data_IF_387832887012
#
_entry.id   IF_387832887012
#
_cell.length_a   1.000
_cell.length_b   1.000
_cell.length_c   1.000
_cell.angle_alpha   90.00
_cell.angle_beta   90.00
_cell.angle_gamma   90.00
#
_symmetry.space_group_name_H-M   'P 1'
#
loop_
_entity.id
_entity.type
_entity.pdbx_description
1 polymer ?
#
# COMPACT_ATOMS: atom_id res chain seq x y z
N UNK A 1 13.41 -30.15 3.99
CA UNK A 1 13.17 -30.24 5.47
C UNK A 1 13.22 -28.73 6.09
N UNK A 2 12.69 -27.87 6.50
CA UNK A 2 13.32 -26.43 7.45
C UNK A 2 13.68 -26.67 8.58
N UNK A 3 15.19 -26.60 8.82
CA UNK A 3 15.37 -26.71 10.28
C UNK A 3 14.57 -25.99 11.16
N UNK A 4 14.46 -26.45 12.39
CA UNK A 4 14.05 -25.66 13.08
C UNK A 4 15.25 -25.63 14.36
N UNK A 5 15.70 -23.89 14.63
CA UNK A 5 16.62 -24.00 15.70
C UNK A 5 16.27 -23.22 16.77
N UNK A 6 16.88 -22.90 18.15
CA UNK A 6 16.24 -22.01 19.12
C UNK A 6 17.15 -21.08 19.35
N UNK A 7 16.89 -19.89 19.47
CA UNK A 7 17.52 -19.19 20.36
C UNK A 7 16.96 -18.01 21.88
N UNK A 8 17.49 -17.92 22.52
CA UNK A 8 16.64 -16.78 23.75
C UNK A 8 16.65 -15.76 23.36
N UNK A 9 15.37 -14.71 23.73
CA UNK A 9 14.96 -13.80 23.61
C UNK A 9 13.80 -12.48 24.91
N UNK A 10 15.40 -12.27 25.22
CA UNK A 10 15.05 -11.38 26.72
C UNK A 10 14.48 -12.63 27.73
N UNK A 11 15.29 -13.72 27.48
CA UNK A 11 15.56 -14.63 28.59
C UNK A 11 14.16 -15.74 27.92
N UNK A 12 13.68 -15.85 27.24
CA UNK A 12 12.68 -16.62 27.07
C UNK A 12 13.51 -17.27 25.41
N UNK A 13 12.45 -18.49 25.28
CA UNK A 13 13.29 -19.59 24.30
C UNK A 13 11.99 -19.63 23.46
N UNK A 14 13.16 -18.98 22.13
CA UNK A 14 11.85 -18.98 20.71
C UNK A 14 11.98 -19.90 19.98
N UNK A 15 12.23 -21.19 19.11
CA UNK A 15 11.91 -21.65 17.95
C UNK A 15 11.44 -21.08 16.71
N UNK A 16 12.43 -21.12 15.85
CA UNK A 16 12.20 -20.39 14.78
C UNK A 16 12.84 -21.31 13.73
N UNK A 17 12.71 -21.20 12.35
CA UNK A 17 12.95 -21.68 10.71
C UNK A 17 14.61 -20.75 10.72
N UNK A 18 15.54 -21.70 10.81
CA UNK A 18 17.05 -21.19 10.30
C UNK A 18 16.63 -20.58 9.07
N UNK A 19 17.54 -19.26 8.79
CA UNK A 19 17.60 -18.43 8.18
C UNK A 19 16.64 -17.26 7.85
N UNK A 20 15.71 -17.29 9.13
CA UNK A 20 15.44 -16.05 9.38
C UNK A 20 15.95 -14.93 10.53
N UNK A 21 15.99 -13.53 9.54
CA UNK A 21 16.75 -12.21 11.00
C UNK A 21 15.87 -12.44 12.24
N UNK A 22 17.26 -12.06 13.11
CA UNK A 22 16.66 -11.84 14.98
C UNK A 22 15.24 -10.73 14.50
N UNK A 23 14.99 -9.81 13.58
CA UNK A 23 13.34 -9.54 13.58
C UNK A 23 12.38 -9.67 13.60
N UNK A 24 12.91 -10.92 12.13
CA UNK A 24 11.56 -11.54 11.53
C UNK A 24 11.14 -12.64 12.83
N UNK A 25 12.56 -13.24 13.62
CA UNK A 25 11.66 -14.41 14.71
C UNK A 25 11.44 -13.46 16.10
N UNK A 26 11.47 -12.43 16.58
CA UNK A 26 11.00 -11.20 17.20
C UNK A 26 9.80 -10.93 16.92
N UNK A 27 9.45 -10.87 15.68
CA UNK A 27 8.15 -10.30 15.36
C UNK A 27 6.96 -11.57 15.52
N UNK A 28 7.30 -12.78 15.13
CA UNK A 28 7.16 -13.86 15.15
C UNK A 28 6.79 -14.59 16.84
N UNK A 29 7.31 -14.10 17.34
CA UNK A 29 7.06 -14.39 18.67
C UNK A 29 6.48 -13.25 19.93
N UNK A 30 5.99 -12.35 18.72
CA UNK A 30 4.78 -11.08 19.45
C UNK A 30 5.94 -10.26 20.42
N UNK A 31 7.36 -10.04 19.59
CA UNK A 31 8.05 -9.15 20.23
C UNK A 31 8.50 -7.85 19.42
N UNK A 32 7.85 -6.74 19.24
CA UNK A 32 8.37 -5.39 18.54
C UNK A 32 9.54 -5.02 18.75
N UNK A 33 10.11 -4.56 17.90
CA UNK A 33 11.30 -3.87 17.45
C UNK A 33 11.18 -2.79 16.71
N UNK A 34 11.53 -1.62 17.00
CA UNK A 34 11.36 -0.38 16.28
C UNK A 34 12.30 -0.22 14.89
N UNK A 35 11.41 0.24 13.88
CA UNK A 35 12.23 -0.16 12.66
C UNK A 35 11.30 1.63 11.91
N UNK A 36 12.00 1.63 10.84
CA UNK A 36 11.74 2.76 10.07
C UNK A 36 12.07 2.56 8.42
N UNK A 37 13.13 1.73 8.07
CA UNK A 37 13.73 1.13 6.76
C UNK A 37 13.11 0.13 6.20
N UNK A 38 12.62 -0.70 7.61
CA UNK A 38 12.10 -2.35 7.12
C UNK A 38 11.51 -2.13 6.74
N UNK A 39 10.46 -2.94 5.50
CA UNK A 39 8.93 -3.24 4.74
C UNK A 39 9.44 -4.73 4.61
N UNK A 40 8.26 -5.77 5.08
CA UNK A 40 8.39 -7.31 4.74
C UNK A 40 8.16 -7.53 3.52
N UNK A 41 8.08 -6.47 2.32
CA UNK A 41 8.21 -6.81 1.34
C UNK A 41 9.34 -6.78 0.11
N UNK A 42 9.84 -6.10 0.73
CA UNK A 42 12.05 -5.63 0.70
C UNK A 42 12.71 -6.15 1.38
N UNK A 43 13.93 -6.78 1.03
CA UNK A 43 15.16 -7.58 1.37
C UNK A 43 15.73 -6.30 2.67
N UNK A 44 16.16 -6.64 3.73
CA UNK A 44 16.72 -6.20 4.60
C UNK A 44 17.82 -5.51 4.25
N UNK A 45 17.62 -4.48 4.82
CA UNK A 45 18.42 -2.99 3.97
C UNK A 45 19.46 -2.69 5.51
N UNK A 46 18.77 -2.32 6.59
CA UNK A 46 19.47 -1.99 7.67
C UNK A 46 19.92 -0.43 8.02
N UNK A 47 19.66 0.53 7.06
CA UNK A 47 20.02 1.62 7.09
C UNK A 47 19.57 2.37 7.93
N UNK A 48 18.43 2.46 9.00
CA UNK A 48 17.75 3.35 9.75
C UNK A 48 18.67 2.78 10.88
N UNK A 49 19.18 2.42 11.50
CA UNK A 49 19.68 1.96 13.03
C UNK A 49 19.05 1.66 14.00
N UNK A 50 17.15 1.81 13.98
CA UNK A 50 16.80 1.81 14.58
C UNK A 50 16.28 0.41 15.37
N UNK A 51 16.33 -0.83 14.76
CA UNK A 51 16.32 -1.87 14.88
C UNK A 51 17.37 -2.91 15.41
N UNK A 52 18.80 -2.13 16.14
CA UNK A 52 19.54 -2.23 17.09
C UNK A 52 18.82 -3.25 18.52
N UNK A 53 19.68 -4.65 18.50
CA UNK A 53 19.57 -5.50 19.34
C UNK A 53 21.42 -5.69 19.94
N UNK A 54 21.04 -6.21 21.32
CA UNK A 54 22.68 -6.73 21.82
C UNK A 54 22.37 -7.86 22.15
N UNK A 55 23.31 -8.95 21.44
CA UNK A 55 24.06 -10.29 21.31
C UNK A 55 24.94 -10.66 22.43
N UNK A 56 24.75 -11.56 23.30
CA UNK A 56 26.07 -11.78 24.27
C UNK A 56 26.80 -12.07 23.38
N UNK A 57 27.97 -11.89 24.05
CA UNK A 57 29.12 -12.23 23.74
C UNK A 57 29.80 -11.33 22.46
N UNK A 58 28.83 -9.98 22.26
CA UNK A 58 29.21 -9.21 20.72
C UNK A 58 29.46 -8.10 21.65
N UNK A 59 30.26 -7.09 21.32
CA UNK A 59 30.87 -5.74 21.93
C UNK A 59 29.64 -4.77 22.14
N UNK A 60 29.39 -4.58 20.80
CA UNK A 60 28.61 -3.59 19.81
C UNK A 60 26.87 -4.48 19.11
N UNK A 61 26.06 -3.25 19.80
CA UNK A 61 24.68 -3.91 19.32
C UNK A 61 24.51 -4.10 17.37
N UNK A 62 23.65 -5.03 17.33
CA UNK A 62 23.81 -5.35 15.30
C UNK A 62 22.26 -4.87 15.50
N UNK A 63 21.94 -4.80 13.70
CA UNK A 63 20.66 -4.64 13.51
C UNK A 63 20.25 -6.26 13.33
N UNK A 64 18.56 -5.87 14.00
CA UNK A 64 18.14 -7.22 14.11
C UNK A 64 17.61 -7.53 12.90
N UNK A 65 16.94 -6.33 11.88
CA UNK A 65 16.59 -6.76 10.46
C UNK A 65 17.79 -7.39 9.13
N UNK A 66 19.01 -7.24 9.85
CA UNK A 66 19.98 -7.43 8.94
C UNK A 66 20.79 -8.97 9.34
N UNK A 67 20.69 -9.17 11.15
CA UNK A 67 21.48 -10.57 11.45
C UNK A 67 20.66 -11.61 11.16
N UNK A 68 21.14 -12.80 10.73
CA UNK A 68 20.67 -13.91 10.71
C UNK A 68 20.40 -14.45 12.15
N UNK A 69 19.75 -15.45 12.69
CA UNK A 69 19.07 -15.83 13.88
C UNK A 69 20.03 -17.05 13.83
N UNK A 70 20.88 -16.98 14.76
CA UNK A 70 21.88 -18.94 15.29
C UNK A 70 21.29 -19.62 16.14
N UNK A 71 21.44 -20.35 16.55
CA UNK A 71 21.64 -21.58 17.54
C UNK A 71 21.78 -20.91 18.61
N UNK A 72 21.26 -21.06 19.49
CA UNK A 72 21.78 -20.53 20.55
C UNK A 72 22.12 -19.05 20.87
N UNK A 73 21.91 -18.34 20.35
CA UNK A 73 22.00 -16.67 20.43
C UNK A 73 21.32 -16.71 21.60
N UNK A 74 21.76 -15.01 22.44
CA UNK A 74 21.29 -14.45 23.53
C UNK A 74 20.81 -13.21 23.20
N UNK A 75 19.37 -12.82 23.02
CA UNK A 75 19.64 -11.43 22.15
C UNK A 75 18.54 -10.88 23.17
N UNK A 76 18.82 -9.85 24.02
CA UNK A 76 18.23 -8.47 24.41
C UNK A 76 17.89 -7.58 23.53
N UNK A 77 16.57 -7.28 23.69
CA UNK A 77 15.93 -6.27 22.30
C UNK A 77 15.41 -4.93 23.30
N UNK A 78 15.55 -4.74 24.36
CA UNK A 78 15.30 -3.84 25.64
C UNK A 78 16.47 -3.10 26.41
N UNK A 79 17.24 -2.02 26.45
CA UNK A 79 17.88 -2.47 27.34
C UNK A 79 18.50 -0.81 27.69
N UNK A 80 18.63 0.44 28.84
CA UNK A 80 18.89 1.70 28.59
C UNK A 80 19.93 2.10 28.06
N UNK A 81 21.03 1.26 27.31
CA UNK A 81 21.76 1.74 26.36
C UNK A 81 21.04 1.50 25.02
N UNK A 82 20.58 0.68 24.53
CA UNK A 82 19.64 0.42 23.24
C UNK A 82 18.44 1.47 23.44
N UNK A 83 18.25 1.96 24.34
CA UNK A 83 16.92 3.51 24.51
C UNK A 83 17.42 4.39 24.13
N UNK A 84 18.88 4.39 24.40
CA UNK A 84 19.32 5.94 24.43
C UNK A 84 20.14 6.00 23.22
N UNK A 85 20.45 4.99 22.58
CA UNK A 85 21.26 4.83 20.93
C UNK A 85 19.84 5.00 19.97
N UNK A 86 18.67 4.20 20.43
CA UNK A 86 17.78 4.75 19.00
C UNK A 86 17.26 6.00 19.39
N UNK A 87 16.76 6.48 20.70
CA UNK A 87 17.32 8.04 21.09
C UNK A 87 17.73 9.00 20.26
N UNK A 88 19.25 8.36 20.00
CA UNK A 88 20.19 9.57 19.29
C UNK A 88 19.91 9.52 17.75
N UNK A 89 19.60 8.28 17.24
CA UNK A 89 19.16 8.13 15.85
C UNK A 89 18.10 9.01 15.52
N UNK A 90 16.71 8.80 16.47
CA UNK A 90 15.70 9.67 16.08
C UNK A 90 16.11 11.22 16.40
N UNK A 91 16.81 11.58 16.79
CA UNK A 91 17.48 12.69 17.30
C UNK A 91 18.10 13.63 16.07
N UNK A 92 19.00 12.52 15.21
CA UNK A 92 19.98 13.26 14.03
C UNK A 92 19.11 12.99 13.04
N UNK A 93 18.12 11.66 12.58
CA UNK A 93 17.06 12.24 11.91
C UNK A 93 16.08 13.47 11.63
N UNK A 94 15.82 13.64 12.62
CA UNK A 94 14.80 15.04 13.38
C UNK A 94 15.51 16.28 13.36
N UNK A 95 16.79 16.62 12.96
CA UNK A 95 18.00 17.63 13.42
C UNK A 95 18.01 18.18 11.59
N UNK A 96 17.19 17.54 10.35
CA UNK A 96 17.46 17.78 9.55
C UNK A 96 15.78 18.30 8.65
N UNK A 97 15.05 17.14 9.62
CA UNK A 97 13.56 17.62 9.42
C UNK A 97 12.99 18.62 9.73
N UNK A 98 12.42 19.31 8.89
CA UNK A 98 11.32 20.20 9.29
C UNK A 98 10.28 20.80 10.53
N UNK A 99 9.76 19.48 11.19
CA UNK A 99 9.23 19.30 12.07
C UNK A 99 8.05 20.05 12.32
N UNK A 100 7.07 20.04 11.24
CA UNK A 100 6.10 20.98 10.89
C UNK A 100 4.70 20.07 10.70
N UNK A 101 4.76 18.81 12.03
CA UNK A 101 3.95 18.06 12.24
C UNK A 101 2.47 18.41 12.26
N UNK A 102 2.73 19.84 12.56
CA UNK A 102 0.74 20.42 13.11
C UNK A 102 0.04 20.69 11.66
N UNK A 103 1.23 20.33 10.26
CA UNK A 103 0.08 21.29 8.51
C UNK A 103 0.99 19.77 7.93
N UNK A 104 1.51 18.94 8.41
CA UNK A 104 2.05 17.86 7.96
C UNK A 104 0.69 16.52 7.92
N UNK A 105 1.05 16.34 6.04
CA UNK A 105 -0.17 15.11 5.57
C UNK A 105 -0.32 13.84 6.54
N UNK A 106 0.89 13.45 6.53
CA UNK A 106 1.09 12.07 7.62
C UNK A 106 1.06 12.46 9.33
N UNK A 107 0.41 13.62 9.56
CA UNK A 107 0.56 13.76 11.21
C UNK A 107 -0.56 12.44 11.57
N UNK A 108 -0.30 12.07 12.68
CA UNK A 108 -0.94 11.01 13.02
C UNK A 108 -0.63 9.46 12.96
N UNK A 109 -0.13 9.60 11.25
CA UNK A 109 0.02 7.93 10.62
C UNK A 109 1.99 8.24 10.11
N UNK A 110 2.62 8.65 11.02
CA UNK A 110 4.29 8.72 10.05
C UNK A 110 4.60 7.70 11.60
N UNK A 111 5.56 7.22 11.01
CA UNK A 111 6.20 6.01 12.16
C UNK A 111 7.49 6.99 12.72
N UNK A 112 7.86 8.12 11.63
CA UNK A 112 9.23 8.96 12.63
C UNK A 112 8.82 9.97 13.70
N UNK A 113 7.16 10.21 13.52
CA UNK A 113 6.15 11.07 14.79
C UNK A 113 6.19 9.74 15.88
N UNK A 114 5.43 8.81 15.69
CA UNK A 114 5.63 7.78 16.72
C UNK A 114 6.67 7.64 17.22
N UNK A 115 7.63 6.59 16.58
CA UNK A 115 9.39 6.43 17.23
C UNK A 115 9.70 7.42 18.03
N UNK A 116 9.54 8.69 17.46
CA UNK A 116 10.30 10.39 18.57
C UNK A 116 9.30 10.44 19.33
N UNK A 117 7.90 10.41 19.84
CA UNK A 117 7.13 10.11 20.65
C UNK A 117 7.20 9.07 22.00
N UNK A 118 7.99 7.78 21.54
CA UNK A 118 8.15 6.65 21.87
C UNK A 118 9.01 6.92 23.10
N UNK A 119 10.24 7.44 22.80
CA UNK A 119 11.75 7.17 22.64
C UNK A 119 12.03 8.64 23.44
N UNK A 120 11.19 9.62 23.58
CA UNK A 120 11.25 11.17 23.80
C UNK A 120 12.36 11.92 22.83
N UNK A 121 12.00 12.05 21.88
CA UNK A 121 13.88 12.60 21.24
C UNK A 121 13.20 13.65 20.98
N UNK A 122 14.57 14.53 21.43
CA UNK A 122 14.44 16.20 21.16
C UNK A 122 14.85 16.68 20.10
N UNK A 123 14.32 18.24 19.61
CA UNK A 123 14.60 18.47 18.30
C UNK A 123 15.84 19.40 18.15
N UNK A 124 15.71 19.40 19.28
CA UNK A 124 17.31 20.97 19.76
C UNK A 124 18.37 19.95 19.55
N UNK A 125 18.85 18.81 20.21
CA UNK A 125 19.74 18.34 20.93
C UNK A 125 20.88 18.59 19.74
N UNK A 126 20.79 18.34 18.43
CA UNK A 126 21.71 18.63 17.23
C UNK A 126 21.54 19.43 16.60
N UNK A 127 22.12 20.65 16.34
CA UNK A 127 22.41 21.77 15.07
C UNK A 127 22.86 21.69 14.49
N UNK A 128 22.95 22.36 13.15
CA UNK A 128 22.99 22.38 11.73
C UNK A 128 22.46 22.25 10.91
N UNK A 129 23.20 22.37 9.21
CA UNK A 129 22.73 23.11 8.08
C UNK A 129 21.38 21.86 7.86
N UNK A 130 20.12 22.34 7.45
CA UNK A 130 19.17 21.84 6.79
C UNK A 130 19.01 21.97 5.60
N UNK A 131 17.93 20.79 5.38
CA UNK A 131 17.89 20.56 3.49
C UNK A 131 16.89 21.98 3.71
N UNK A 132 16.73 22.82 2.25
CA UNK A 132 16.04 24.10 1.57
C UNK A 132 15.42 23.27 0.45
N UNK A 133 14.81 22.22 -0.01
CA UNK A 133 14.67 21.77 -1.39
C UNK A 133 13.05 22.30 -2.18
N UNK A 134 12.87 22.31 -3.05
CA UNK A 134 11.54 22.55 -3.05
C UNK A 134 10.57 21.68 -3.55
N UNK A 135 9.28 21.28 -3.08
CA UNK A 135 8.47 20.00 -3.17
C UNK A 135 8.22 20.22 -4.33
N UNK A 136 7.65 19.23 -5.06
CA UNK A 136 7.70 18.42 -6.57
C UNK A 136 6.25 17.99 -6.41
N UNK A 137 5.55 18.31 -7.24
CA UNK A 137 4.51 18.36 -8.01
C UNK A 137 4.06 17.72 -9.23
N UNK A 138 5.62 17.02 -10.24
CA UNK A 138 5.66 16.63 -11.02
C UNK A 138 4.86 15.46 -11.75
N UNK A 139 3.93 15.06 -10.40
CA UNK A 139 3.35 13.97 -10.76
C UNK A 139 2.23 14.24 -10.12
N UNK A 140 0.79 13.60 -11.53
CA UNK A 140 -0.53 13.86 -10.84
C UNK A 140 -0.98 13.72 -9.77
N UNK A 141 -0.05 12.52 -9.05
CA UNK A 141 -0.75 11.24 -8.04
C UNK A 141 -0.42 11.72 -6.64
N UNK A 142 1.09 12.26 -6.74
CA UNK A 142 2.33 11.91 -5.56
C UNK A 142 2.71 13.62 -5.82
N UNK A 143 2.64 13.38 -4.27
CA UNK A 143 3.31 15.08 -4.18
C UNK A 143 4.05 14.47 -3.09
N UNK A 144 5.90 14.82 -3.70
CA UNK A 144 7.45 14.84 -3.13
C UNK A 144 7.68 15.60 -2.18
N UNK A 145 7.45 16.11 -0.67
CA UNK A 145 8.46 16.98 -0.13
C UNK A 145 9.61 16.47 0.20
N UNK A 146 10.94 16.87 -0.77
CA UNK A 146 12.04 15.95 0.25
C UNK A 146 12.99 16.53 1.20
N UNK A 147 12.22 17.70 2.02
CA UNK A 147 12.90 18.52 3.15
C UNK A 147 12.24 16.81 4.33
N UNK A 148 11.16 16.02 4.17
CA UNK A 148 10.52 15.51 4.73
C UNK A 148 11.05 14.20 4.80
N UNK A 149 11.83 13.88 4.11
CA UNK A 149 12.91 12.72 3.81
C UNK A 149 13.92 12.09 4.77
N UNK A 150 13.70 10.89 5.43
CA UNK A 150 14.79 10.66 5.85
C UNK A 150 15.69 9.36 5.35
N UNK A 151 15.64 9.38 4.25
CA UNK A 151 16.67 8.69 3.17
C UNK A 151 16.69 6.94 4.02
N UNK A 152 15.46 6.29 3.72
CA UNK A 152 15.29 5.39 4.59
C UNK A 152 15.44 4.27 3.18
N UNK A 153 15.36 4.64 2.16
CA UNK A 153 15.45 3.87 0.82
C UNK A 153 14.47 2.83 0.42
N UNK A 154 13.24 2.92 1.15
CA UNK A 154 12.14 2.05 1.28
C UNK A 154 10.93 2.42 -0.44
N UNK A 155 11.18 3.71 -0.80
CA UNK A 155 10.15 4.09 -1.63
C UNK A 155 10.95 3.33 -2.95
N UNK A 156 12.38 3.96 -3.04
CA UNK A 156 13.73 2.96 -3.85
C UNK A 156 13.17 1.41 -4.22
N UNK A 157 12.95 1.40 -3.19
CA UNK A 157 13.43 -0.28 -2.83
C UNK A 157 12.44 -0.72 -3.46
N UNK A 158 11.19 -0.52 -3.16
CA UNK A 158 9.98 -1.02 -3.41
C UNK A 158 9.60 -0.77 -5.07
N UNK A 159 10.15 0.26 -5.84
CA UNK A 159 10.09 0.27 -6.99
C UNK A 159 10.79 -0.42 -8.11
N UNK A 160 11.72 -0.80 -7.45
CA UNK A 160 13.02 -1.81 -7.89
C UNK A 160 12.73 -2.73 -7.96
N UNK A 161 12.11 -3.44 -6.89
CA UNK A 161 12.05 -4.82 -5.93
C UNK A 161 10.70 -5.58 -6.03
N UNK A 162 9.57 -4.68 -6.23
CA UNK A 162 8.52 -5.12 -6.46
C UNK A 162 7.60 -5.05 -7.10
N UNK A 163 7.52 -3.38 -7.95
CA UNK A 163 7.08 -2.43 -9.04
C UNK A 163 7.89 -3.09 -10.06
N UNK A 164 9.09 -3.01 -10.06
CA UNK A 164 10.21 -3.19 -11.12
C UNK A 164 9.64 -2.76 -12.19
N UNK A 165 9.87 -1.17 -11.77
CA UNK A 165 9.60 -0.11 -12.83
C UNK A 165 10.66 0.69 -12.88
N UNK A 166 11.82 0.77 -11.80
CA UNK A 166 13.28 1.28 -11.75
C UNK A 166 12.97 2.65 -12.12
N UNK A 167 11.67 3.71 -11.75
CA UNK A 167 11.44 4.98 -12.06
C UNK A 167 12.52 6.17 -11.13
N UNK A 168 12.86 5.35 -9.86
CA UNK A 168 13.06 6.20 -8.87
C UNK A 168 14.46 5.58 -8.03
N UNK A 169 15.49 5.83 -7.63
CA UNK A 169 16.41 5.49 -6.75
C UNK A 169 17.09 6.58 -6.19
N UNK A 170 18.17 6.43 -4.94
CA UNK A 170 18.69 6.72 -4.35
C UNK A 170 19.95 7.51 -4.93
N UNK A 171 19.71 8.80 -5.64
CA UNK A 171 20.80 10.06 -6.26
C UNK A 171 22.19 10.79 -5.12
N UNK A 172 23.04 10.83 -6.03
CA UNK A 172 24.12 11.72 -4.74
C UNK A 172 24.80 10.68 -3.79
N UNK A 173 25.37 11.46 -2.47
CA UNK A 173 25.87 10.75 -1.47
C UNK A 173 25.89 11.39 -0.67
N UNK A 174 26.27 10.78 0.96
CA UNK A 174 26.56 11.91 2.29
C UNK A 174 25.16 12.23 2.54
N UNK A 175 25.29 13.61 2.78
CA UNK A 175 24.45 14.46 3.27
C UNK A 175 23.07 15.14 2.11
N UNK A 176 23.56 14.80 0.65
CA UNK A 176 23.08 14.88 -0.19
C UNK A 176 22.05 14.27 -1.29
N UNK A 177 21.54 12.99 -0.74
CA UNK A 177 21.62 11.56 -0.94
C UNK A 177 20.24 12.01 -0.79
N UNK A 178 19.47 11.22 -1.92
CA UNK A 178 17.79 11.40 -1.90
C UNK A 178 17.00 11.13 -2.88
N UNK A 179 16.09 10.22 -2.97
CA UNK A 179 15.36 9.56 -4.18
C UNK A 179 14.90 10.61 -5.08
N UNK A 180 15.24 10.02 -6.27
CA UNK A 180 15.39 10.77 -7.40
C UNK A 180 14.88 9.79 -8.85
N UNK A 181 14.44 10.62 -9.80
CA UNK A 181 14.47 10.09 -11.09
C UNK A 181 15.88 10.20 -11.96
N UNK A 182 16.25 9.66 -12.47
CA UNK A 182 17.26 9.92 -13.49
C UNK A 182 17.57 11.29 -14.01
N UNK A 183 18.79 11.64 -13.79
CA UNK A 183 18.88 12.93 -14.13
C UNK A 183 17.79 14.19 -13.90
N UNK A 184 17.05 13.95 -12.72
CA UNK A 184 15.68 14.94 -11.94
C UNK A 184 14.96 15.32 -13.38
N UNK A 185 14.20 14.23 -14.30
CA UNK A 185 13.24 14.27 -14.77
C UNK A 185 12.08 14.18 -14.38
N UNK A 186 11.05 14.86 -14.79
CA UNK A 186 9.74 14.10 -14.02
C UNK A 186 9.59 13.03 -14.20
N UNK A 187 8.56 13.03 -13.50
CA UNK A 187 8.21 11.18 -13.22
C UNK A 187 7.26 10.62 -14.30
N UNK A 188 6.91 11.77 -14.65
CA UNK A 188 5.62 11.62 -16.21
C UNK A 188 6.30 11.57 -17.73
N UNK A 189 7.92 11.85 -17.48
CA UNK A 189 8.72 11.29 -18.56
C UNK A 189 9.44 9.95 -18.30
N UNK A 190 9.13 9.37 -17.17
CA UNK A 190 9.45 8.05 -17.03
C UNK A 190 8.75 6.89 -16.71
N UNK A 191 9.72 5.59 -16.14
CA UNK A 191 8.86 4.41 -16.46
C UNK A 191 7.79 4.26 -15.25
N UNK A 192 7.38 5.56 -14.74
CA UNK A 192 6.55 5.28 -13.89
C UNK A 192 5.07 5.19 -14.09
N UNK A 193 4.39 3.83 -13.17
CA UNK A 193 3.32 3.42 -13.12
C UNK A 193 1.82 4.25 -12.73
N UNK A 194 2.43 5.13 -11.63
CA UNK A 194 1.40 6.10 -11.07
C UNK A 194 0.90 4.94 -9.84
N UNK A 195 1.32 3.90 -9.84
CA UNK A 195 0.83 3.11 -9.11
C UNK A 195 0.69 3.07 -7.35
N UNK A 196 1.19 4.30 -6.73
CA UNK A 196 1.72 4.96 -5.41
C UNK A 196 2.42 3.57 -4.21
N UNK A 197 3.04 3.21 -4.88
CA UNK A 197 3.33 1.62 -4.29
C UNK A 197 4.90 2.34 -3.33
N UNK A 198 5.52 3.90 -3.30
CA UNK A 198 6.48 4.60 -2.91
C UNK A 198 5.54 5.31 -1.88
N UNK A 199 4.55 5.60 -2.26
CA UNK A 199 3.42 6.41 -1.11
C UNK A 199 3.59 5.88 0.18
N UNK A 200 2.93 4.70 -0.53
CA UNK A 200 2.25 3.57 1.09
C UNK A 200 3.47 2.73 1.75
N UNK A 201 4.90 2.98 1.32
CA UNK A 201 5.87 2.15 1.58
C UNK A 201 6.79 3.62 2.40
N UNK A 202 6.15 4.64 1.98
CA UNK A 202 6.94 6.19 2.73
C UNK A 202 6.71 6.01 4.46
N UNK A 203 7.36 5.97 5.11
CA UNK A 203 7.66 6.08 7.17
C UNK A 203 7.31 7.82 7.20
N UNK A 204 7.15 8.55 6.36
CA UNK A 204 7.39 10.12 6.64
C UNK A 204 6.36 10.59 5.81
N UNK A 205 6.15 12.12 6.25
CA UNK A 205 5.28 12.49 5.38
C UNK A 205 6.16 13.55 3.88
N UNK A 206 7.27 12.80 3.73
CA UNK A 206 7.49 13.23 2.28
C UNK A 206 7.23 12.69 1.22
N UNK A 207 6.29 11.59 0.81
CA UNK A 207 5.64 11.23 0.30
C UNK A 207 3.99 11.09 0.36
N UNK A 208 2.93 11.44 -0.61
CA UNK A 208 1.75 11.57 -0.13
C UNK A 208 1.35 12.23 -0.95
N UNK A 209 -0.43 10.87 -0.81
CA UNK A 209 -1.49 11.12 -2.00
C UNK A 209 -1.74 12.76 -2.21
N UNK A 210 -1.56 13.17 -3.44
CA UNK A 210 -1.81 14.28 -4.16
C UNK A 210 -3.42 14.78 -4.05
N UNK A 211 -3.89 13.74 -4.37
CA UNK A 211 -5.48 13.78 -4.56
C UNK A 211 -6.41 13.58 -3.03
N UNK A 212 -5.53 13.18 -2.31
CA UNK A 212 -6.35 13.02 -0.96
C UNK A 212 -5.97 14.12 0.22
N UNK A 213 -5.02 14.91 -0.51
CA UNK A 213 -4.05 16.39 0.56
C UNK A 213 -5.43 16.91 0.66
N UNK A 214 -5.29 17.11 2.26
CA UNK A 214 -6.32 18.16 3.07
C UNK A 214 -7.67 17.72 3.14
N UNK A 215 -7.83 16.54 2.24
CA UNK A 215 -9.52 15.74 3.05
C UNK A 215 -10.03 15.20 4.07
N UNK A 216 -8.75 14.92 4.57
CA UNK A 216 -8.90 14.16 6.37
C UNK A 216 -7.72 13.68 6.53
N UNK A 217 -6.94 13.66 8.16
CA UNK A 217 -6.22 12.86 8.41
C UNK A 217 -6.87 11.71 9.03
N UNK A 218 -6.15 10.55 9.36
CA UNK A 218 -6.12 9.38 9.28
C UNK A 218 -7.12 9.04 10.80
N UNK A 219 -6.88 9.98 11.97
CA UNK A 219 -7.67 9.84 13.02
C UNK A 219 -9.30 10.17 12.47
N UNK A 220 -9.47 11.24 11.11
CA UNK A 220 -10.93 11.74 10.85
C UNK A 220 -11.48 11.07 9.68
N UNK A 221 -10.87 9.96 9.41
CA UNK A 221 -11.44 8.97 8.68
C UNK A 221 -11.75 7.33 8.95
N UNK A 222 -13.19 7.00 8.71
CA UNK A 222 -13.69 5.61 8.80
C UNK A 222 -12.73 4.58 7.54
N UNK A 223 -12.02 3.94 8.00
CA UNK A 223 -11.28 2.66 6.96
C UNK A 223 -12.01 1.66 6.85
N UNK A 224 -12.85 1.27 5.73
CA UNK A 224 -13.87 0.58 5.44
C UNK A 224 -12.69 -0.48 4.21
N UNK A 225 -12.82 -1.67 4.76
CA UNK A 225 -12.19 -2.62 4.04
C UNK A 225 -13.21 -3.14 2.79
N UNK A 226 -12.46 -3.13 1.42
CA UNK A 226 -13.37 -3.30 0.37
C UNK A 226 -12.44 -4.43 -1.04
N UNK A 227 -13.03 -5.07 -1.90
CA UNK A 227 -12.47 -5.56 -2.70
C UNK A 227 -12.22 -4.63 -4.11
N UNK A 228 -11.36 -4.32 -5.20
CA UNK A 228 -11.18 -3.60 -6.26
C UNK A 228 -12.16 -4.34 -7.21
N UNK A 229 -13.12 -2.92 -7.86
CA UNK A 229 -14.20 -4.10 -8.78
C UNK A 229 -13.24 -3.50 -9.93
N UNK A 230 -12.02 -3.14 -10.36
CA UNK A 230 -11.77 -2.95 -11.80
C UNK A 230 -11.25 -4.27 -12.87
N UNK A 231 -10.88 -5.11 -11.75
CA UNK A 231 -10.45 -6.68 -12.39
C UNK A 231 -10.77 -7.52 -11.85
N UNK A 232 -10.46 -9.19 -12.38
CA UNK A 232 -10.53 -10.13 -12.29
C UNK A 232 -9.05 -10.50 -10.70
N UNK A 233 -8.50 -9.73 -10.38
CA UNK A 233 -7.28 -9.92 -9.84
C UNK A 233 -8.02 -9.65 -8.56
N UNK A 234 -8.79 -9.27 -7.85
CA UNK A 234 -9.87 -9.11 -6.20
C UNK A 234 -8.60 -8.82 -5.06
N UNK A 235 -7.90 -7.31 -6.00
CA UNK A 235 -7.09 -7.13 -4.50
C UNK A 235 -8.11 -6.15 -3.71
N UNK A 236 -7.34 -6.46 -2.59
CA UNK A 236 -8.28 -5.77 -1.17
C UNK A 236 -7.20 -4.67 -0.57
N UNK A 237 -8.52 -3.48 -0.70
CA UNK A 237 -7.70 -2.18 0.47
C UNK A 237 -8.55 -1.66 0.95
N UNK A 238 -8.38 -0.52 1.60
CA UNK A 238 -9.09 0.16 2.60
C UNK A 238 -10.03 1.77 1.62
N UNK A 239 -10.87 1.74 1.28
CA UNK A 239 -11.62 3.08 1.43
C UNK A 239 -11.59 3.97 2.94
N UNK A 240 -10.54 5.12 2.40
CA UNK A 240 -11.07 6.47 3.75
C UNK A 240 -11.86 7.05 3.47
N UNK A 241 -12.70 7.22 4.40
CA UNK A 241 -14.16 7.60 4.00
C UNK A 241 -14.47 8.30 5.07
N UNK A 242 -14.73 10.40 4.80
CA UNK A 242 -15.30 11.17 5.98
C UNK A 242 -16.23 11.66 5.10
N UNK A 243 -17.04 11.70 5.70
CA UNK A 243 -18.54 12.45 5.72
C UNK A 243 -19.28 11.56 4.81
N UNK A 244 -19.41 10.60 4.62
CA UNK A 244 -19.59 9.49 3.37
C UNK A 244 -18.96 10.01 2.05
N UNK A 245 -18.16 10.75 2.08
CA UNK A 245 -17.31 10.41 0.43
C UNK A 245 -16.21 9.77 1.03
N UNK A 246 -15.26 9.06 -0.17
CA UNK A 246 -14.15 8.28 -0.05
C UNK A 246 -13.03 9.66 -0.55
N UNK A 247 -12.18 9.56 0.53
CA UNK A 247 -11.44 10.78 0.07
C UNK A 247 -9.67 10.16 -0.09
N UNK A 248 -9.65 8.95 0.16
CA UNK A 248 -8.11 8.41 -0.29
C UNK A 248 -8.49 6.76 -0.12
N UNK A 249 -7.91 6.30 -1.18
CA UNK A 249 -7.75 4.90 -0.85
C UNK A 249 -5.98 3.99 0.20
N UNK A 250 -6.11 3.53 0.86
CA UNK A 250 -4.73 2.85 1.57
C UNK A 250 -4.75 1.36 1.49
N UNK A 251 -3.54 0.93 1.54
CA UNK A 251 -2.94 -0.54 0.82
C UNK A 251 -3.56 -1.44 2.22
N UNK A 252 -3.94 -2.34 2.43
CA UNK A 252 -3.87 -3.25 3.25
C UNK A 252 -2.84 -4.23 3.17
N UNK A 253 -2.23 -3.98 3.58
CA UNK A 253 -0.75 -5.00 3.97
C UNK A 253 -1.17 -7.05 4.09
N UNK A 254 -2.04 -6.57 4.99
CA UNK A 254 -2.85 -8.52 5.24
C UNK A 254 -3.35 -8.96 3.87
N UNK A 255 -3.70 -8.16 2.80
CA UNK A 255 -4.47 -8.76 2.11
C UNK A 255 -3.88 -10.20 1.12
N UNK A 256 -4.93 -11.16 1.05
CA UNK A 256 -3.75 -12.86 0.85
C UNK A 256 -3.47 -12.26 -0.78
N UNK A 257 -4.45 -11.82 -1.51
CA UNK A 257 -4.40 -11.74 -2.65
C UNK A 257 -2.81 -10.53 -3.05
N UNK A 258 -3.31 -9.47 -2.72
CA UNK A 258 -2.09 -8.51 -3.42
C UNK A 258 -1.15 -7.95 -2.16
N UNK A 259 -1.05 -8.44 -0.92
CA UNK A 259 -0.70 -7.78 -0.15
C UNK A 259 0.37 -6.29 -0.29
N UNK A 260 -0.94 -5.64 0.00
CA UNK A 260 -0.71 -4.20 -0.09
C UNK A 260 -0.84 -3.70 -1.27
N UNK A 261 -0.18 -3.97 -2.69
CA UNK A 261 -0.20 -3.78 -3.96
C UNK A 261 -1.25 -3.27 -4.36
N UNK A 262 -1.17 -2.71 -4.62
CA UNK A 262 -2.38 -1.67 -6.29
C UNK A 262 -1.44 -1.20 -7.48
N UNK A 263 -2.57 -1.02 -8.30
CA UNK A 263 -2.18 -0.29 -9.50
C UNK A 263 -2.98 1.27 -9.43
N UNK A 264 -2.47 1.81 -10.66
CA UNK A 264 -2.85 3.15 -10.50
C UNK A 264 -4.59 3.52 -10.15
N UNK A 265 -5.49 2.51 -11.00
CA UNK A 265 -7.35 2.31 -10.69
C UNK A 265 -6.98 2.03 -9.79
N UNK A 266 -6.79 0.77 -8.82
CA UNK A 266 -7.14 0.37 -7.55
C UNK A 266 -7.07 1.75 -6.39
N UNK A 267 -5.47 2.23 -6.72
CA UNK A 267 -5.13 3.40 -5.92
C UNK A 267 -6.70 4.70 -6.50
N UNK A 268 -6.17 5.10 -7.41
CA UNK A 268 -6.84 6.89 -7.79
C UNK A 268 -7.84 6.82 -8.56
N UNK A 269 -8.47 5.88 -8.49
CA UNK A 269 -9.51 5.54 -9.75
C UNK A 269 -11.39 5.58 -9.11
N UNK A 270 -11.09 6.03 -8.00
CA UNK A 270 -12.52 5.94 -7.46
C UNK A 270 -13.45 7.25 -7.19
N UNK A 271 -13.23 8.34 -8.21
CA UNK A 271 -13.81 9.18 -8.18
C UNK A 271 -15.42 8.96 -9.06
N UNK A 272 -15.47 7.99 -9.87
CA UNK A 272 -16.64 7.20 -10.27
C UNK A 272 -17.71 6.95 -9.11
N UNK A 273 -17.30 6.97 -8.15
CA UNK A 273 -18.18 6.34 -7.13
C UNK A 273 -18.90 7.81 -6.94
N UNK A 274 -18.73 8.94 -6.71
CA UNK A 274 -19.14 10.49 -6.73
C UNK A 274 -19.38 10.93 -7.26
N UNK A 275 -19.01 10.64 -9.00
CA UNK A 275 -19.54 11.21 -9.73
C UNK A 275 -21.05 11.60 -9.89
N UNK A 276 -21.41 12.77 -10.56
CA UNK A 276 -22.38 13.41 -10.87
C UNK A 276 -23.25 12.86 -11.74
N UNK A 277 -22.50 12.26 -12.95
CA UNK A 277 -22.70 11.65 -14.31
C UNK A 277 -22.95 9.80 -13.55
N UNK A 278 -22.82 9.37 -12.33
CA UNK A 278 -22.87 8.47 -12.24
C UNK A 278 -24.44 7.50 -12.40
N UNK A 279 -24.86 7.06 -13.11
CA UNK A 279 -26.18 6.11 -13.17
C UNK A 279 -26.54 5.55 -11.96
N UNK A 280 -27.44 5.73 -11.24
CA UNK A 280 -28.04 4.93 -10.20
C UNK A 280 -29.74 4.63 -10.34
N UNK A 281 -30.28 4.69 -11.01
CA UNK A 281 -31.05 3.80 -11.47
C UNK A 281 -31.33 3.29 -12.86
N UNK A 282 -32.16 2.19 -13.07
CA UNK A 282 -31.93 2.07 -14.48
C UNK A 282 -32.58 3.03 -15.59
N UNK A 283 -32.18 2.15 -16.63
CA UNK A 283 -32.77 3.71 -17.95
C UNK A 283 -33.13 2.62 -19.01
N UNK A 284 -34.45 3.19 -19.62
CA UNK A 284 -35.11 2.40 -20.67
C UNK A 284 -35.41 3.48 -21.41
N UNK A 285 -34.67 3.10 -22.76
CA UNK A 285 -34.85 3.87 -24.13
C UNK A 285 -35.91 4.15 -24.59
N UNK A 286 -36.70 5.17 -24.17
CA UNK A 286 -38.33 6.06 -25.19
C UNK A 286 -37.53 7.01 -26.24
N UNK A 287 -37.65 6.47 -27.71
CA UNK A 287 -37.66 6.96 -29.28
C UNK A 287 -35.93 7.17 -28.65
N UNK A 288 -35.76 8.61 -29.19
CA UNK A 288 -33.71 9.08 -28.62
C UNK A 288 -33.23 8.65 -27.73
N UNK A 289 -34.48 8.73 -27.05
CA UNK A 289 -33.84 9.38 -25.35
C UNK A 289 -33.78 7.96 -24.42
N UNK A 290 -33.65 8.68 -23.17
CA UNK A 290 -33.38 7.22 -22.19
C UNK A 290 -34.58 8.19 -21.01
N UNK A 291 -35.38 7.12 -19.96
CA UNK A 291 -35.66 7.65 -18.83
C UNK A 291 -35.45 6.53 -18.16
N UNK A 292 -35.65 6.97 -16.73
CA UNK A 292 -35.51 6.54 -15.56
C UNK A 292 -36.40 5.42 -15.05
N UNK A 293 -36.13 4.40 -14.62
CA UNK A 293 -37.14 2.98 -14.30
C UNK A 293 -36.90 2.48 -13.18
N UNK A 294 -38.00 1.77 -12.80
CA UNK A 294 -37.63 0.64 -11.55
C UNK A 294 -36.93 -0.33 -11.73
N UNK A 295 -35.79 -1.12 -11.25
CA UNK A 295 -35.61 -2.30 -11.31
C UNK A 295 -36.34 -3.36 -11.28
N UNK A 296 -37.31 -3.54 -11.00
CA UNK A 296 -38.89 -4.37 -11.70
C UNK A 296 -39.02 -3.99 -13.01
N UNK A 297 -39.19 -3.31 -13.49
CA UNK A 297 -39.89 -2.78 -15.18
C UNK A 297 -38.43 -3.09 -15.58
N UNK A 298 -37.64 -2.70 -15.67
CA UNK A 298 -36.50 -2.76 -16.58
C UNK A 298 -36.29 -4.50 -16.66
N UNK A 299 -36.01 -5.06 -15.50
CA UNK A 299 -35.73 -6.03 -15.48
C UNK A 299 -37.20 -7.44 -16.08
N UNK A 300 -38.47 -6.82 -16.10
CA UNK A 300 -39.17 -7.55 -17.07
C UNK A 300 -39.33 -7.06 -18.05
N UNK A 301 -38.87 -6.23 -18.75
CA UNK A 301 -38.50 -5.96 -19.77
C UNK A 301 -37.54 -6.77 -20.50
N UNK A 302 -36.41 -6.94 -19.91
CA UNK A 302 -35.13 -7.76 -20.44
C UNK A 302 -35.94 -9.01 -20.43
N UNK A 303 -36.56 -9.34 -19.56
CA UNK A 303 -37.07 -10.91 -19.30
C UNK A 303 -38.06 -11.64 -20.38
N UNK A 304 -38.69 -10.53 -20.80
CA UNK A 304 -40.26 -10.65 -21.61
C UNK A 304 -38.93 -10.60 -23.15
N UNK A 305 -38.29 -10.25 -23.38
CA UNK A 305 -37.97 -9.87 -24.51
C UNK A 305 -36.98 -10.93 -24.84
N UNK A 306 -36.26 -11.34 -24.13
CA UNK A 306 -35.23 -12.97 -23.58
C UNK A 306 -35.74 -13.93 -24.32
N UNK A 307 -37.37 -13.91 -23.47
CA UNK A 307 -38.07 -14.96 -23.44
C UNK A 307 -38.98 -14.75 -24.95
N UNK A 308 -39.27 -13.65 -25.52
CA UNK A 308 -39.77 -13.67 -26.97
C UNK A 308 -38.45 -14.40 -27.92
N UNK A 309 -37.33 -13.96 -27.99
CA UNK A 309 -36.61 -14.15 -28.54
C UNK A 309 -35.79 -16.22 -28.62
N UNK A 310 -36.05 -16.28 -27.15
CA UNK A 310 -35.99 -17.78 -27.54
C UNK A 310 -37.03 -18.92 -28.22
N UNK A 311 -37.92 -18.41 -27.70
CA UNK A 311 -39.47 -18.93 -28.14
C UNK A 311 -39.23 -18.74 -30.04
N UNK A 312 -39.26 -17.90 -30.49
CA UNK A 312 -39.15 -17.61 -32.16
C UNK A 312 -38.11 -18.70 -32.23
N UNK A 313 -36.84 -18.52 -31.94
CA UNK A 313 -35.68 -18.80 -32.66
C UNK A 313 -34.31 -19.77 -32.28
N UNK A 314 -34.92 -19.97 -30.65
CA UNK A 314 -34.55 -20.89 -29.96
C UNK A 314 -33.28 -19.96 -28.75
N UNK A 315 -32.79 -21.27 -27.75
CA UNK A 315 -31.44 -20.40 -26.77
C UNK A 315 -30.22 -20.18 -27.37
N UNK A 316 -29.67 -21.05 -28.29
CA UNK A 316 -28.68 -20.80 -28.97
C UNK A 316 -28.67 -18.78 -30.02
N UNK A 317 -29.47 -18.31 -30.03
CA UNK A 317 -29.58 -16.79 -30.66
C UNK A 317 -29.49 -15.74 -29.35
N UNK A 318 -28.91 -16.56 -28.02
CA UNK A 318 -28.83 -15.64 -27.47
C UNK A 318 -27.43 -15.72 -26.24
N UNK A 319 -26.54 -15.11 -26.15
CA UNK A 319 -24.99 -15.53 -26.13
C UNK A 319 -24.89 -14.08 -24.49
N UNK A 320 -23.60 -14.43 -23.71
CA UNK A 320 -22.91 -14.18 -22.54
C UNK A 320 -21.48 -13.64 -23.19
N UNK A 321 -21.39 -12.49 -22.98
CA UNK A 321 -19.89 -11.88 -22.62
C UNK A 321 -19.27 -11.34 -21.51
N UNK A 322 -18.58 -11.81 -21.04
CA UNK A 322 -18.08 -11.62 -19.94
C UNK A 322 -16.62 -10.65 -20.20
N UNK A 323 -16.35 -10.40 -18.61
CA UNK A 323 -14.61 -9.70 -18.86
C UNK A 323 -13.69 -9.99 -17.40
N UNK A 324 -12.48 -9.58 -18.13
CA UNK A 324 -11.57 -10.16 -17.03
C UNK A 324 -11.53 -9.01 -16.02
N UNK A 325 -12.03 -7.68 -16.36
CA UNK A 325 -12.31 -6.80 -15.36
C UNK A 325 -13.58 -6.89 -14.69
N UNK A 326 -14.00 -8.06 -14.89
CA UNK A 326 -15.53 -8.49 -13.82
C UNK A 326 -14.69 -9.16 -12.49
N UNK A 327 -14.95 -9.44 -11.15
CA UNK A 327 -14.85 -10.37 -10.01
C UNK A 327 -15.02 -11.70 -10.55
N UNK A 328 -14.24 -12.85 -9.89
CA UNK A 328 -14.25 -13.97 -10.28
C UNK A 328 -16.34 -14.84 -10.24
N UNK A 329 -17.08 -14.19 -9.27
CA UNK A 329 -18.26 -13.97 -9.03
C UNK A 329 -19.14 -14.12 -10.21
N UNK A 330 -18.90 -12.52 -10.44
CA UNK A 330 -19.78 -11.88 -11.56
C UNK A 330 -19.45 -12.81 -13.02
N UNK A 331 -18.30 -13.36 -13.70
CA UNK A 331 -18.17 -14.56 -14.57
C UNK A 331 -18.66 -15.47 -14.15
N UNK A 332 -18.66 -16.17 -13.01
CA UNK A 332 -19.26 -17.30 -12.74
C UNK A 332 -20.98 -16.94 -12.69
N UNK A 333 -21.18 -15.96 -12.32
CA UNK A 333 -22.98 -16.02 -12.35
C UNK A 333 -23.18 -15.51 -13.45
N UNK A 334 -22.49 -14.62 -14.22
CA UNK A 334 -23.19 -14.59 -15.97
C UNK A 334 -23.16 -15.90 -16.82
N UNK A 335 -21.99 -16.56 -16.42
CA UNK A 335 -21.74 -18.20 -17.25
C UNK A 335 -22.99 -19.25 -16.72
N UNK A 336 -23.71 -19.12 -15.29
CA UNK A 336 -24.10 -19.94 -14.74
C UNK A 336 -25.87 -19.28 -15.10
N UNK A 337 -26.06 -18.32 -15.31
CA UNK A 337 -27.41 -17.11 -16.12
C UNK A 337 -27.38 -18.15 -17.10
N UNK A 338 -26.65 -17.82 -18.16
CA UNK A 338 -26.78 -18.25 -19.76
C UNK A 338 -27.20 -19.60 -19.90
N UNK A 339 -26.29 -20.48 -18.76
CA UNK A 339 -26.16 -21.98 -19.18
C UNK A 339 -27.87 -22.48 -18.44
N UNK A 340 -28.27 -21.50 -17.40
CA UNK A 340 -29.02 -22.42 -16.60
C UNK A 340 -30.60 -22.24 -16.85
N UNK A 341 -30.27 -20.60 -17.11
CA UNK A 341 -31.66 -19.91 -17.25
C UNK A 341 -32.15 -19.81 -19.12
N UNK A 342 -31.19 -19.43 -19.42
CA UNK A 342 -31.55 -18.84 -21.01
C UNK A 342 -31.25 -20.75 -21.55
N UNK A 343 -30.36 -21.73 -21.30
CA UNK A 343 -30.37 -23.13 -22.03
C UNK A 343 -29.26 -23.00 -23.18
N UNK A 344 -28.37 -21.48 -23.06
CA UNK A 344 -27.36 -21.63 -23.92
C UNK A 344 -25.89 -21.99 -23.44
N UNK A 345 -25.10 -22.07 -24.61
CA UNK A 345 -23.57 -22.99 -23.99
C UNK A 345 -22.63 -21.43 -24.87
N UNK A 346 -23.51 -20.30 -25.16
CA UNK A 346 -23.28 -19.27 -25.39
C UNK A 346 -22.16 -18.72 -25.27
N UNK A 347 -21.27 -18.62 -24.07
CA UNK A 347 -20.90 -18.01 -23.26
C UNK A 347 -19.09 -17.93 -23.52
N UNK A 348 -18.39 -16.24 -23.21
CA UNK A 348 -17.48 -15.99 -24.03
C UNK A 348 -16.85 -14.70 -23.13
N UNK A 349 -15.55 -14.82 -23.04
CA UNK A 349 -14.83 -13.53 -22.39
C UNK A 349 -14.08 -12.86 -23.00
N UNK A 350 -13.69 -11.48 -23.04
CA UNK A 350 -12.50 -10.18 -23.82
C UNK A 350 -11.52 -10.87 -23.48
N UNK A 351 -10.93 -11.47 -22.64
CA UNK A 351 -9.55 -12.18 -22.11
C UNK A 351 -9.30 -13.42 -23.17
N UNK A 352 -9.64 -13.81 -24.06
CA UNK A 352 -9.80 -15.02 -24.81
C UNK A 352 -9.04 -14.50 -26.36
N UNK A 353 -7.96 -14.64 -26.49
CA UNK A 353 -7.23 -13.59 -27.39
C UNK A 353 -5.84 -15.14 -27.70
#
# INVERSE_FOLDING_TARGET
>A
MNEMIMMKINGMEVHFQKGKTILEVCKDAGISIPTLCYDERLKPHGGCRLCLVEIKGRPVPLTSCTTPGEAGMEVTTESPKLTRLRKTVLELLLSNHPNDCMTCEASGDCSLQEMAYLYGASLDRFQGEKWSLPIREDNPFITFEPNKCIVCGRCTRICNEVVMAGTIDLVNRGFNAIPETAFAKPRTLENCEFCGQCVSACPTGALTDKKGRGKGRIGDVKKVKTTCSYCGTGCNFFLNVKNNKVVRVTSDLDAPVNKGNLCIKGRYGYDFIHSPERIKTPLIREGEGFREASWDEALTLVADKFNALIKEHGADMVGGFSSSRCSNEENYLLSKWVRCAVGSNNVDNCARV
#
